data_IF_013095519098
#
_entry.id   IF_013095519098
#
_cell.length_a   1.000
_cell.length_b   1.000
_cell.length_c   1.000
_cell.angle_alpha   90.00
_cell.angle_beta   90.00
_cell.angle_gamma   90.00
#
_symmetry.space_group_name_H-M   'P 1'
#
loop_
_entity.id
_entity.type
_entity.pdbx_description
1 polymer ?
#
# COMPACT_ATOMS: atom_id res chain seq x y z
N UNK A 1 -19.52 6.81 22.50
CA UNK A 1 -19.67 5.74 22.27
C UNK A 1 -19.30 5.23 20.90
N UNK A 2 -18.71 4.70 20.76
CA UNK A 2 -18.52 4.12 19.47
C UNK A 2 -19.89 3.50 18.89
N UNK A 3 -20.50 3.55 17.63
CA UNK A 3 -21.05 3.04 16.96
C UNK A 3 -20.34 1.78 16.42
N UNK A 4 -20.69 0.49 16.80
CA UNK A 4 -20.43 -0.66 16.56
C UNK A 4 -20.21 -1.52 14.95
N UNK A 5 -20.84 -0.57 14.39
CA UNK A 5 -21.29 -0.82 13.22
C UNK A 5 -20.79 0.57 11.94
N UNK A 6 -20.59 1.32 12.81
CA UNK A 6 -19.98 2.55 12.07
C UNK A 6 -18.96 2.72 11.44
N UNK A 7 -19.54 3.31 10.18
CA UNK A 7 -18.11 3.54 9.48
C UNK A 7 -17.06 4.55 9.64
N UNK A 8 -15.75 3.94 9.58
CA UNK A 8 -14.33 4.43 9.47
C UNK A 8 -14.69 6.10 9.42
N UNK A 9 -14.16 6.86 10.26
CA UNK A 9 -14.05 8.37 9.81
C UNK A 9 -12.90 8.54 8.99
N UNK A 10 -12.77 8.94 7.42
CA UNK A 10 -11.58 8.68 7.04
C UNK A 10 -11.62 10.29 6.72
N UNK A 11 -11.84 11.54 7.22
CA UNK A 11 -11.81 12.57 6.62
C UNK A 11 -9.89 13.82 6.96
N UNK A 12 -9.77 12.80 8.07
CA UNK A 12 -8.27 12.98 8.45
C UNK A 12 -7.36 11.80 8.05
N UNK A 13 -7.90 11.11 7.42
CA UNK A 13 -6.59 9.97 7.27
C UNK A 13 -5.94 10.22 6.22
N UNK A 14 -4.33 10.27 6.05
CA UNK A 14 -3.36 10.06 5.27
C UNK A 14 -1.89 8.91 5.72
N UNK A 15 -0.90 8.85 4.59
CA UNK A 15 -0.17 8.46 4.64
C UNK A 15 0.67 8.90 4.86
N UNK A 16 1.77 8.81 5.77
CA UNK A 16 3.42 9.59 6.29
C UNK A 16 4.35 8.70 5.88
N UNK A 17 5.24 9.28 4.82
CA UNK A 17 6.92 8.55 4.47
C UNK A 17 8.14 9.41 4.00
N UNK A 18 9.17 8.76 4.27
CA UNK A 18 10.53 9.83 3.79
C UNK A 18 10.25 9.40 2.47
N UNK A 19 10.93 10.70 1.45
CA UNK A 19 11.05 10.75 0.53
C UNK A 19 12.00 8.96 0.03
N UNK A 20 13.22 8.78 0.67
CA UNK A 20 13.63 7.36 0.50
C UNK A 20 12.91 6.37 0.39
N UNK A 21 11.46 6.25 1.68
CA UNK A 21 10.83 4.98 1.46
C UNK A 21 9.99 5.25 0.19
N UNK A 22 9.27 6.62 -0.51
CA UNK A 22 8.70 6.44 -1.65
C UNK A 22 9.62 5.99 -2.97
N UNK A 23 10.42 6.40 -2.87
CA UNK A 23 11.96 6.70 -3.98
C UNK A 23 12.30 5.09 -3.93
N UNK A 24 12.09 3.96 -2.81
CA UNK A 24 12.13 2.54 -2.97
C UNK A 24 10.84 1.67 -3.51
N UNK A 25 9.73 2.56 -2.63
CA UNK A 25 8.80 1.67 -3.22
C UNK A 25 8.90 1.58 -5.02
N UNK A 26 9.08 3.09 -5.76
CA UNK A 26 9.14 3.23 -7.05
C UNK A 26 10.36 2.73 -7.76
N UNK A 27 11.63 2.45 -7.04
CA UNK A 27 12.24 1.61 -7.48
C UNK A 27 12.26 0.32 -7.57
N UNK A 28 11.59 -0.52 -6.56
CA UNK A 28 11.16 -1.77 -6.64
C UNK A 28 10.34 -2.45 -7.90
N UNK A 29 9.44 -1.65 -8.10
CA UNK A 29 8.25 -1.50 -9.20
C UNK A 29 8.34 -1.48 -10.46
N UNK A 30 9.79 -0.51 -10.88
CA UNK A 30 10.25 -0.76 -11.66
C UNK A 30 10.90 -1.50 -11.86
N UNK A 31 12.03 -2.09 -11.07
CA UNK A 31 12.44 -3.63 -11.76
C UNK A 31 11.51 -4.88 -11.47
N UNK A 32 10.61 -4.84 -11.09
CA UNK A 32 9.53 -5.92 -11.86
C UNK A 32 8.94 -5.74 -12.67
N UNK A 33 8.80 -4.60 -13.41
CA UNK A 33 8.04 -4.31 -14.44
C UNK A 33 9.01 -5.47 -15.64
N UNK A 34 7.76 -5.90 -16.59
CA UNK A 34 6.46 -5.65 -16.56
C UNK A 34 5.25 -6.34 -15.87
N UNK A 35 5.97 -6.92 -14.89
CA UNK A 35 4.84 -7.28 -13.81
C UNK A 35 5.16 -6.40 -13.02
N UNK A 36 3.66 -6.86 -12.14
CA UNK A 36 3.40 -5.91 -11.08
C UNK A 36 4.06 -5.89 -9.70
N UNK A 37 4.73 -4.83 -9.28
CA UNK A 37 5.57 -4.66 -8.04
C UNK A 37 4.67 -4.83 -7.26
N UNK A 38 5.03 -5.46 -5.97
CA UNK A 38 4.69 -5.30 -4.62
C UNK A 38 4.67 -5.03 -3.35
N UNK A 39 4.83 -5.00 -2.27
CA UNK A 39 5.60 -4.70 -1.14
C UNK A 39 4.27 -4.63 0.07
N UNK A 40 4.85 -4.48 1.01
CA UNK A 40 4.22 -3.90 2.35
C UNK A 40 4.42 -3.21 3.33
N UNK A 41 3.64 -2.29 3.69
CA UNK A 41 4.43 -1.24 4.72
C UNK A 41 3.89 -1.42 5.77
N UNK A 42 4.97 -0.99 7.14
CA UNK A 42 4.68 -1.28 8.47
C UNK A 42 4.96 0.13 9.07
N UNK A 43 4.08 0.39 10.11
CA UNK A 43 4.42 1.83 10.55
C UNK A 43 3.56 1.85 12.19
N UNK A 44 2.55 2.73 11.85
CA UNK A 44 1.71 3.18 13.11
C UNK A 44 0.42 3.38 12.53
N UNK A 45 -0.43 2.31 13.30
CA UNK A 45 -1.61 2.43 12.68
C UNK A 45 -2.43 3.74 12.82
N UNK A 46 -2.31 3.67 14.01
CA UNK A 46 -3.15 5.87 14.37
C UNK A 46 -2.73 6.64 13.86
N UNK A 47 -1.56 7.00 13.23
CA UNK A 47 -0.67 8.39 12.38
C UNK A 47 -0.92 7.87 10.95
N UNK A 48 -0.85 6.79 10.42
CA UNK A 48 -0.46 6.64 9.64
C UNK A 48 1.29 6.35 9.15
N UNK A 49 2.25 6.86 9.90
CA UNK A 49 3.56 7.42 9.70
C UNK A 49 3.76 5.50 9.36
N UNK A 50 4.86 5.78 7.69
CA UNK A 50 5.30 4.38 7.29
C UNK A 50 7.04 4.56 8.42
N UNK A 51 7.01 3.57 8.66
CA UNK A 51 8.34 2.86 8.97
C UNK A 51 9.21 2.13 8.65
N UNK A 52 8.55 1.31 7.91
CA UNK A 52 9.59 0.50 6.79
C UNK A 52 8.47 0.10 5.47
N UNK A 53 9.70 0.34 4.71
CA UNK A 53 8.79 -0.56 3.57
C UNK A 53 9.58 -2.08 3.06
N UNK A 54 8.50 -2.73 2.52
CA UNK A 54 9.07 -3.89 2.45
C UNK A 54 8.89 -4.52 1.14
N UNK A 55 9.75 -4.04 0.72
CA UNK A 55 9.42 -4.93 -1.14
C UNK A 55 9.30 -6.66 -0.97
N UNK A 56 8.08 -6.87 -1.31
CA UNK A 56 8.13 -8.46 -1.70
C UNK A 56 8.04 -8.87 -3.07
N UNK A 57 7.63 -10.45 -3.42
CA UNK A 57 7.73 -11.05 -4.31
C UNK A 57 5.91 -11.14 -5.04
N UNK A 58 5.39 -10.71 -6.47
CA UNK A 58 4.85 -11.27 -6.80
C UNK A 58 4.52 -12.56 -7.05
N UNK A 59 3.58 -13.33 -6.26
CA UNK A 59 3.60 -14.86 -6.64
C UNK A 59 2.48 -15.44 -7.74
N UNK A 60 2.07 -14.00 -8.43
CA UNK A 60 1.09 -14.11 -9.53
C UNK A 60 2.30 -14.13 -10.71
N UNK A 61 2.88 -13.44 -10.61
CA UNK A 61 4.02 -13.19 -12.16
C UNK A 61 3.22 -12.72 -12.92
N UNK A 62 2.53 -11.28 -12.58
CA UNK A 62 1.39 -10.96 -13.70
C UNK A 62 1.90 -9.83 -13.66
N UNK A 63 1.02 -9.28 -15.15
CA UNK A 63 1.57 -7.52 -15.34
C UNK A 63 -0.04 -7.20 -14.82
N UNK A 64 -1.03 -7.58 -15.04
CA UNK A 64 -2.41 -7.62 -14.35
C UNK A 64 -3.21 -7.61 -12.90
N UNK A 65 -2.11 -8.60 -11.87
CA UNK A 65 -2.62 -8.48 -10.58
C UNK A 65 -1.53 -9.14 -9.84
N UNK A 66 -1.77 -8.81 -8.56
CA UNK A 66 -0.37 -9.27 -7.64
C UNK A 66 -1.06 -9.73 -6.52
N UNK A 67 -0.02 -10.85 -6.25
CA UNK A 67 -0.25 -11.54 -4.62
C UNK A 67 1.03 -11.57 -3.84
N UNK A 68 1.12 -10.92 -2.64
CA UNK A 68 1.59 -11.28 -1.64
C UNK A 68 2.12 -12.26 -1.25
N UNK A 69 3.50 -13.36 -1.44
CA UNK A 69 3.81 -14.38 -0.82
C UNK A 69 3.29 -14.48 0.82
N UNK A 70 2.48 -15.20 1.25
CA UNK A 70 1.88 -15.55 2.58
C UNK A 70 3.10 -16.16 3.79
N UNK A 71 4.19 -16.28 3.35
CA UNK A 71 5.37 -16.10 4.34
C UNK A 71 6.09 -14.92 4.24
N UNK A 72 6.29 -14.16 3.52
CA UNK A 72 7.25 -13.11 3.75
C UNK A 72 6.06 -11.88 4.35
N UNK A 73 4.57 -12.17 3.76
CA UNK A 73 3.40 -11.68 4.85
C UNK A 73 3.67 -11.50 6.30
N UNK A 74 3.93 -12.88 6.58
CA UNK A 74 4.10 -13.45 8.19
C UNK A 74 5.12 -12.83 8.53
N UNK A 75 6.21 -13.19 7.87
CA UNK A 75 7.53 -12.38 8.23
C UNK A 75 7.72 -11.04 8.43
N UNK A 76 6.87 -10.63 7.96
CA UNK A 76 6.86 -8.49 8.39
C UNK A 76 6.07 -8.53 9.47
N UNK A 77 5.01 -9.29 9.53
CA UNK A 77 4.07 -8.88 10.25
C UNK A 77 4.90 -9.11 11.88
N UNK A 78 5.29 -10.33 12.28
CA UNK A 78 6.63 -10.55 13.12
C UNK A 78 7.56 -9.32 13.22
N UNK A 79 8.14 -9.35 12.52
CA UNK A 79 8.86 -8.20 12.63
C UNK A 79 8.34 -6.45 12.61
N UNK A 80 7.82 -6.62 12.86
CA UNK A 80 6.77 -5.57 13.01
C UNK A 80 6.24 -5.31 14.25
N UNK A 81 5.25 -6.38 15.02
CA UNK A 81 5.38 -6.62 16.16
C UNK A 81 6.57 -6.74 17.24
N UNK A 82 7.56 -7.09 16.88
CA UNK A 82 8.33 -6.93 17.70
C UNK A 82 8.77 -6.12 17.70
N UNK A 83 9.29 -4.95 16.96
CA UNK A 83 9.41 -3.60 17.01
C UNK A 83 8.46 -2.33 17.71
N UNK A 84 7.17 -3.01 17.90
CA UNK A 84 6.40 -2.42 18.69
C UNK A 84 4.77 -1.48 17.74
N UNK A 85 5.04 -1.97 16.17
CA UNK A 85 4.45 -1.89 15.19
C UNK A 85 3.18 -2.59 14.59
N UNK A 86 2.70 -2.13 13.27
CA UNK A 86 1.87 -3.24 12.68
C UNK A 86 2.08 -3.20 10.94
N UNK A 87 1.77 -4.22 10.32
CA UNK A 87 1.12 -4.16 8.81
C UNK A 87 0.13 -3.00 8.53
N UNK A 88 0.53 -1.63 8.00
CA UNK A 88 -0.76 -0.70 8.12
C UNK A 88 -1.24 -0.69 6.61
N UNK A 89 -0.33 -1.32 5.77
CA UNK A 89 -0.57 -1.17 3.76
C UNK A 89 0.04 -2.18 3.34
N UNK A 90 -0.81 -2.09 2.04
CA UNK A 90 0.17 -2.58 0.51
C UNK A 90 0.34 -1.83 -0.18
N UNK A 91 1.18 -1.74 -0.85
CA UNK A 91 1.28 -1.00 -2.17
C UNK A 91 2.02 -1.91 -3.34
N UNK A 92 1.22 -1.87 -4.53
CA UNK A 92 1.61 -2.15 -5.91
C UNK A 92 1.49 -1.59 -7.63
N UNK A 93 2.30 -1.63 -8.35
CA UNK A 93 2.25 -0.87 -9.15
C UNK A 93 1.09 -1.76 -10.58
N UNK A 94 0.65 -0.61 -10.75
CA UNK A 94 -0.06 -0.50 -12.43
C UNK A 94 0.71 -0.19 -13.77
N UNK A 95 1.08 -1.26 -13.88
CA UNK A 95 2.13 -1.07 -14.64
C UNK A 95 1.95 -0.35 -16.54
N UNK A 96 0.18 -0.15 -16.74
CA UNK A 96 -0.21 0.51 -18.16
C UNK A 96 -1.62 1.21 -17.56
N UNK A 97 -1.83 1.18 -16.55
CA UNK A 97 -3.20 2.14 -16.13
C UNK A 97 -3.27 3.34 -14.99
N UNK A 98 -3.75 3.90 -14.56
CA UNK A 98 -3.49 4.99 -13.87
C UNK A 98 -3.39 4.48 -12.43
N UNK A 99 -3.18 5.31 -11.31
CA UNK A 99 -2.66 5.20 -9.93
C UNK A 99 -4.29 5.18 -9.00
N UNK A 100 -4.97 4.19 -9.79
CA UNK A 100 -6.57 3.88 -9.25
C UNK A 100 -6.53 2.52 -8.87
N UNK A 101 -7.28 2.15 -7.90
CA UNK A 101 -7.55 0.68 -7.64
C UNK A 101 -8.89 -0.14 -8.58
N UNK A 102 -8.51 -1.24 -9.30
CA UNK A 102 -8.78 -1.93 -10.24
C UNK A 102 -10.22 -2.48 -9.73
N UNK A 103 -11.16 -2.90 -10.41
CA UNK A 103 -12.26 -3.67 -9.37
C UNK A 103 -11.54 -5.33 -8.64
N UNK A 104 -10.27 -5.43 -9.34
CA UNK A 104 -9.56 -6.55 -8.75
C UNK A 104 -9.16 -6.48 -7.16
N UNK A 105 -8.82 -5.15 -7.41
CA UNK A 105 -8.24 -4.30 -6.30
C UNK A 105 -9.25 -4.52 -5.05
N UNK A 106 -10.22 -3.75 -5.37
CA UNK A 106 -10.78 -3.84 -4.32
C UNK A 106 -11.73 -5.03 -4.39
N UNK A 107 -11.95 -6.21 -4.60
CA UNK A 107 -12.12 -7.19 -4.44
C UNK A 107 -11.03 -8.01 -3.30
N UNK A 108 -9.97 -7.92 -3.31
CA UNK A 108 -8.64 -8.55 -2.53
C UNK A 108 -8.41 -7.47 -1.51
N UNK A 109 -8.82 -6.51 -1.21
CA UNK A 109 -8.55 -5.25 -0.49
C UNK A 109 -9.27 -6.18 1.23
N UNK A 110 -8.77 -6.81 1.82
CA UNK A 110 -8.88 -7.66 2.96
C UNK A 110 -9.51 -6.73 3.99
N UNK A 111 -8.78 -5.92 4.36
CA UNK A 111 -8.65 -4.96 5.76
C UNK A 111 -9.05 -3.62 5.49
N UNK A 112 -10.02 -3.07 6.05
CA UNK A 112 -9.92 -1.99 5.90
C UNK A 112 -9.74 -0.80 6.56
N UNK A 113 -8.48 -1.13 7.53
CA UNK A 113 -7.51 -0.70 7.80
C UNK A 113 -6.38 -0.47 7.90
N UNK A 114 -6.15 -1.11 6.03
CA UNK A 114 -4.78 -0.89 5.73
C UNK A 114 -4.95 0.46 4.56
N UNK A 115 -3.94 0.76 4.52
CA UNK A 115 -3.22 2.23 2.90
C UNK A 115 -3.19 1.29 1.79
N UNK A 116 -3.95 1.22 0.51
CA UNK A 116 -3.46 0.70 0.04
C UNK A 116 -2.97 2.17 -1.10
N UNK A 117 -1.47 1.17 -1.07
CA UNK A 117 -0.97 2.37 -2.13
C UNK A 117 -0.38 1.64 -3.67
N UNK A 118 -1.04 2.72 -4.61
CA UNK A 118 -0.87 2.49 -6.43
C UNK A 118 0.40 3.49 -7.04
N UNK A 119 1.37 2.67 -7.77
CA UNK A 119 2.56 3.27 -7.70
C UNK A 119 2.24 2.88 -9.79
N UNK A 120 1.50 4.31 -10.68
CA UNK A 120 1.48 3.64 -11.60
C UNK A 120 2.87 3.75 -12.56
N UNK A 121 3.10 3.06 -13.25
CA UNK A 121 4.37 3.07 -14.28
C UNK A 121 4.01 3.44 -15.71
N UNK A 122 2.38 4.23 -15.93
CA UNK A 122 1.93 4.12 -17.39
C UNK A 122 2.88 5.73 -17.94
N UNK A 123 2.73 6.30 -17.03
CA UNK A 123 3.81 7.62 -17.93
C UNK A 123 5.46 7.20 -17.43
N UNK A 124 5.78 8.44 -18.17
CA UNK A 124 7.49 8.16 -17.62
C UNK A 124 8.01 8.31 -16.41
N UNK A 125 7.46 9.53 -16.33
CA UNK A 125 7.32 9.76 -14.58
C UNK A 125 6.36 9.12 -13.60
N UNK A 126 6.63 8.49 -12.25
CA UNK A 126 5.89 7.63 -12.10
C UNK A 126 4.80 8.31 -10.77
N UNK A 127 3.57 7.86 -10.90
CA UNK A 127 3.14 8.43 -10.03
C UNK A 127 2.52 7.84 -8.88
N UNK A 128 2.58 8.28 -7.76
CA UNK A 128 1.94 7.51 -6.17
C UNK A 128 0.72 8.11 -5.94
N UNK A 129 0.01 6.98 -5.40
CA UNK A 129 -1.74 7.70 -4.71
C UNK A 129 -1.83 6.44 -3.44
N UNK A 130 -2.35 7.21 -2.56
CA UNK A 130 -2.74 5.92 -1.34
C UNK A 130 -4.44 5.85 -1.63
N UNK A 131 -4.95 4.67 -1.27
CA UNK A 131 -6.19 4.85 -0.53
C UNK A 131 -6.26 4.16 0.51
N UNK A 132 -8.14 4.35 0.94
CA UNK A 132 -8.40 3.24 1.89
C UNK A 132 -9.75 2.52 1.26
N UNK A 133 -10.30 1.35 1.18
CA UNK A 133 -11.23 0.76 0.67
C UNK A 133 -11.50 0.22 1.52
N UNK A 134 -12.93 0.43 1.96
CA UNK A 134 -13.84 0.19 2.94
C UNK A 134 -15.39 -0.14 2.28
N UNK A 135 -15.85 -1.58 3.08
CA UNK A 135 -16.78 -2.44 1.98
C UNK A 135 -16.94 -1.58 0.65
N UNK A 136 -15.99 -1.88 -0.16
CA UNK A 136 -15.80 -1.77 -1.78
C UNK A 136 -15.83 -0.05 -2.13
N UNK A 137 -16.05 0.55 -1.11
CA UNK A 137 -16.11 2.17 -1.05
C UNK A 137 -14.34 2.43 -1.70
N UNK A 138 -14.01 3.24 -1.93
CA UNK A 138 -12.71 4.01 -2.54
C UNK A 138 -12.22 5.08 -1.98
N UNK A 139 -11.86 6.09 -1.16
CA UNK A 139 -11.57 7.35 -1.03
C UNK A 139 -9.83 7.35 -0.93
N UNK A 140 -9.52 8.05 -1.74
CA UNK A 140 -8.29 8.68 -2.22
C UNK A 140 -7.93 9.67 -0.80
N UNK A 141 -6.92 9.66 -0.14
CA UNK A 141 -5.86 9.79 0.81
C UNK A 141 -5.04 10.85 0.08
N UNK A 142 -4.36 11.73 1.24
CA UNK A 142 -3.12 12.54 0.98
C UNK A 142 -1.77 11.89 0.87
N UNK A 143 -0.58 11.96 0.73
CA UNK A 143 0.82 11.04 1.48
C UNK A 143 1.35 12.43 1.29
N UNK A 144 1.53 12.25 2.57
CA UNK A 144 2.76 13.44 3.05
C UNK A 144 3.84 12.82 2.79
N UNK A 145 5.28 13.73 2.51
CA UNK A 145 6.29 12.98 2.08
C UNK A 145 7.08 14.08 2.48
N UNK A 146 8.18 13.45 3.61
CA UNK A 146 8.73 13.94 4.60
C UNK A 146 10.41 14.09 4.09
N UNK A 147 11.28 15.21 3.92
CA UNK A 147 12.38 14.78 3.77
C UNK A 147 12.64 15.43 2.41
N UNK A 148 12.24 15.91 1.16
CA UNK A 148 11.96 16.92 0.38
C UNK A 148 12.31 18.46 0.63
#
# INVERSE_FOLDING_TARGET
>A
MSDPGGALDLSSSKLRMTAAQLDAMVAHCLRCHPEEGCGLLTGDTASGDVAAVHPARNLAESAQVYTVDPREHLRVDREAEDAGRSVIGVFHSHTHTDPYPSPTDVRQAPDPGWHYVLVSLRHEVASVRSYRIVDGEIVEEPIDVDGR
#
